data_IF_646043333977
#
_entry.id   IF_646043333977
#
_cell.length_a   1.000
_cell.length_b   1.000
_cell.length_c   1.000
_cell.angle_alpha   90.00
_cell.angle_beta   90.00
_cell.angle_gamma   90.00
#
_symmetry.space_group_name_H-M   'P 1'
#
loop_
_entity.id
_entity.type
_entity.pdbx_description
1 polymer ?
#
# COMPACT_ATOMS: atom_id res chain seq x y z
N UNK A 1 25.46 8.97 -8.66
CA UNK A 1 24.20 8.31 -8.28
C UNK A 1 23.57 7.69 -7.85
N UNK A 2 22.40 8.50 -6.92
CA UNK A 2 21.64 8.51 -5.77
C UNK A 2 21.78 7.12 -5.80
N UNK A 3 21.36 5.33 -4.86
CA UNK A 3 20.31 4.41 -4.89
C UNK A 3 18.94 5.33 -4.87
N UNK A 4 18.21 4.16 -4.95
CA UNK A 4 16.47 4.36 -5.55
C UNK A 4 15.83 4.39 -4.24
N UNK A 5 16.79 3.18 -3.25
CA UNK A 5 17.01 3.59 -1.99
C UNK A 5 16.93 4.82 -0.91
N UNK A 6 18.45 5.31 -1.27
CA UNK A 6 19.22 6.33 -0.73
C UNK A 6 17.94 7.82 -1.25
N UNK A 7 17.88 7.95 -2.34
CA UNK A 7 17.03 8.49 -2.63
C UNK A 7 15.49 8.77 -1.62
N UNK A 8 14.98 8.35 -1.50
CA UNK A 8 13.92 7.75 -0.60
C UNK A 8 14.31 7.92 0.78
N UNK A 9 15.33 7.56 1.48
CA UNK A 9 15.58 7.86 2.71
C UNK A 9 16.21 9.27 2.98
N UNK A 10 16.75 9.66 1.93
CA UNK A 10 16.78 11.46 1.57
C UNK A 10 15.74 12.35 1.82
N UNK A 11 14.42 12.07 1.25
CA UNK A 11 13.26 12.64 1.05
C UNK A 11 12.35 12.14 2.45
N UNK A 12 12.60 10.87 2.90
CA UNK A 12 12.11 11.09 4.21
C UNK A 12 12.98 11.77 5.55
N UNK A 13 14.04 11.80 5.54
CA UNK A 13 14.79 12.80 5.87
C UNK A 13 14.87 14.03 6.28
N UNK A 14 14.20 14.36 4.91
CA UNK A 14 13.75 16.05 4.58
C UNK A 14 12.55 16.60 4.54
N UNK A 15 12.04 15.22 4.68
CA UNK A 15 10.03 15.36 5.51
C UNK A 15 10.02 15.49 6.86
N UNK A 16 11.03 14.79 7.58
CA UNK A 16 11.07 14.75 9.31
C UNK A 16 11.51 16.35 9.22
N UNK A 17 12.67 16.94 8.79
CA UNK A 17 13.14 18.34 8.99
C UNK A 17 12.14 19.12 8.70
N UNK A 18 10.96 19.13 7.49
CA UNK A 18 9.76 19.75 7.28
C UNK A 18 8.98 20.09 8.05
N UNK A 19 8.42 18.76 8.86
CA UNK A 19 7.31 18.70 10.08
C UNK A 19 7.71 19.28 10.94
N UNK A 20 9.25 19.08 11.39
CA UNK A 20 9.60 19.97 12.73
C UNK A 20 9.90 21.12 12.58
N UNK A 21 10.17 22.06 11.31
CA UNK A 21 10.16 23.54 11.22
C UNK A 21 9.82 24.29 9.73
N UNK A 22 8.93 24.88 9.63
CA UNK A 22 8.42 25.18 8.54
C UNK A 22 10.11 26.04 7.20
N UNK A 23 11.08 24.88 6.56
CA UNK A 23 12.16 25.45 6.17
C UNK A 23 11.17 25.30 4.55
N UNK A 24 11.38 27.07 4.08
CA UNK A 24 12.20 27.16 2.48
C UNK A 24 12.48 25.86 2.18
N UNK A 25 11.77 24.73 0.30
CA UNK A 25 12.65 23.95 -0.52
C UNK A 25 13.37 24.72 -0.37
N UNK A 26 14.89 24.15 -0.67
CA UNK A 26 15.94 24.64 -1.03
C UNK A 26 16.67 24.18 -2.65
N UNK A 27 17.09 24.52 -3.32
CA UNK A 27 17.62 24.41 -4.74
C UNK A 27 18.32 23.11 -4.91
N UNK A 28 18.76 22.81 -3.51
CA UNK A 28 19.83 21.85 -3.53
C UNK A 28 18.55 20.07 -3.44
N UNK A 29 17.61 19.98 -3.15
CA UNK A 29 16.33 18.93 -3.37
C UNK A 29 15.92 19.35 -4.49
N UNK A 30 15.77 20.07 -4.94
CA UNK A 30 15.02 20.36 -6.25
C UNK A 30 15.36 19.81 -7.06
N UNK A 31 17.49 20.13 -7.51
CA UNK A 31 17.61 19.34 -8.67
C UNK A 31 18.21 18.12 -8.15
N UNK A 32 17.89 17.56 -7.18
CA UNK A 32 18.31 15.94 -6.85
C UNK A 32 16.83 15.29 -7.29
N UNK A 33 15.82 15.75 -6.92
CA UNK A 33 14.47 15.46 -7.38
C UNK A 33 14.42 15.55 -9.00
N UNK A 34 14.83 16.38 -9.88
CA UNK A 34 14.39 16.45 -11.36
C UNK A 34 15.65 15.39 -11.61
N UNK A 35 17.12 15.57 -10.62
CA UNK A 35 17.81 14.11 -11.42
C UNK A 35 17.23 12.80 -11.46
N UNK A 36 16.13 12.73 -10.48
CA UNK A 36 15.37 11.34 -10.29
C UNK A 36 14.41 11.45 -11.29
N UNK A 37 14.01 12.13 -12.30
CA UNK A 37 13.01 11.82 -13.09
C UNK A 37 11.82 12.96 -12.71
N UNK A 38 12.18 13.52 -12.21
CA UNK A 38 10.81 14.56 -11.13
C UNK A 38 10.74 16.19 -12.21
N UNK A 39 11.12 16.41 -13.35
CA UNK A 39 11.58 17.56 -13.86
C UNK A 39 10.60 18.78 -13.48
N UNK A 40 9.19 18.07 -13.45
CA UNK A 40 8.72 19.62 -13.18
C UNK A 40 8.27 19.97 -11.73
N UNK A 41 9.44 19.50 -10.90
CA UNK A 41 8.85 19.81 -9.82
C UNK A 41 9.73 21.06 -8.87
N UNK A 42 10.51 21.79 -9.75
CA UNK A 42 10.31 23.09 -9.11
C UNK A 42 9.53 24.05 -9.79
N UNK A 43 9.29 23.67 -10.57
CA UNK A 43 8.23 25.02 -11.76
C UNK A 43 6.67 24.93 -10.15
N UNK A 44 6.55 23.61 -10.07
CA UNK A 44 5.32 23.60 -8.88
C UNK A 44 5.83 24.02 -7.56
N UNK A 45 7.24 23.77 -7.27
CA UNK A 45 7.69 24.12 -5.50
C UNK A 45 7.56 25.87 -5.38
N UNK A 46 6.99 26.53 -6.30
CA UNK A 46 7.39 28.00 -6.56
C UNK A 46 5.59 28.60 -6.18
N UNK A 47 4.97 27.78 -6.65
CA UNK A 47 3.48 28.12 -6.46
C UNK A 47 2.35 27.34 -5.62
N UNK A 48 3.15 26.19 -4.80
CA UNK A 48 2.70 25.64 -3.54
C UNK A 48 3.37 24.38 -2.41
N UNK A 49 2.82 24.48 -1.18
CA UNK A 49 3.58 24.26 -0.21
C UNK A 49 4.24 22.69 -0.30
N UNK A 50 5.18 22.67 0.01
CA UNK A 50 6.11 21.60 0.49
C UNK A 50 5.29 20.14 -0.01
N UNK A 51 4.04 20.19 1.06
CA UNK A 51 3.16 18.87 0.95
C UNK A 51 2.53 18.34 -0.33
N UNK A 52 2.53 19.50 -0.81
CA UNK A 52 1.46 18.98 -2.29
C UNK A 52 2.68 18.44 -3.05
N UNK A 53 3.67 18.95 -2.78
CA UNK A 53 4.83 18.21 -3.96
C UNK A 53 5.10 16.88 -3.57
N UNK A 54 5.43 16.58 -2.27
CA UNK A 54 5.81 15.68 -1.83
C UNK A 54 4.67 14.35 -2.10
N UNK A 55 3.23 15.05 -2.45
CA UNK A 55 1.94 14.05 -2.79
C UNK A 55 1.73 13.71 -4.36
N UNK A 56 2.62 14.53 -4.55
CA UNK A 56 3.04 14.03 -6.26
C UNK A 56 3.71 13.41 -6.80
N UNK A 57 5.18 13.33 -5.76
CA UNK A 57 6.48 12.49 -5.99
C UNK A 57 5.58 10.95 -4.98
N UNK A 58 5.57 11.13 -4.17
CA UNK A 58 4.71 9.80 -3.55
C UNK A 58 4.22 9.12 -4.59
N UNK A 59 2.63 9.93 -5.08
CA UNK A 59 2.09 9.25 -6.24
C UNK A 59 2.42 8.88 -7.29
N UNK A 60 2.94 9.52 -8.22
CA UNK A 60 3.65 9.35 -9.79
C UNK A 60 4.77 7.92 -8.86
N UNK A 61 5.53 8.26 -8.11
CA UNK A 61 6.73 6.74 -7.75
C UNK A 61 5.51 5.51 -7.87
N UNK A 62 4.47 5.30 -6.71
CA UNK A 62 3.74 4.47 -6.13
C UNK A 62 3.13 3.89 -7.29
N UNK A 63 2.21 4.88 -8.12
CA UNK A 63 1.21 4.43 -9.22
C UNK A 63 2.47 3.76 -10.33
N UNK A 64 3.76 4.63 -10.69
CA UNK A 64 4.39 4.02 -11.74
C UNK A 64 4.83 2.71 -11.39
N UNK A 65 5.24 2.65 -10.03
CA UNK A 65 5.81 0.79 -9.81
C UNK A 65 4.45 -0.08 -9.48
N UNK A 66 2.98 0.27 -9.08
CA UNK A 66 2.11 -0.51 -9.79
C UNK A 66 1.91 -0.69 -10.98
N UNK A 67 2.12 0.21 -11.73
CA UNK A 67 1.44 0.37 -13.14
C UNK A 67 2.68 -0.80 -14.34
N UNK A 68 3.82 -0.39 -13.88
CA UNK A 68 5.04 -1.46 -14.55
C UNK A 68 4.64 -3.13 -13.22
N UNK A 69 4.14 -3.03 -12.39
CA UNK A 69 4.08 -4.66 -11.58
C UNK A 69 2.65 -5.12 -12.24
N UNK A 70 1.39 -4.44 -12.77
CA UNK A 70 0.48 -4.54 -13.31
C UNK A 70 0.51 -4.96 -14.59
N UNK A 71 1.10 -4.31 -15.49
CA UNK A 71 1.81 -4.77 -17.21
C UNK A 71 2.55 -6.30 -17.07
N UNK A 72 3.59 -6.32 -16.13
CA UNK A 72 4.18 -8.18 -15.49
C UNK A 72 2.83 -8.91 -15.67
N UNK A 73 2.10 -8.72 -14.38
CA UNK A 73 1.35 -9.78 -13.90
C UNK A 73 0.55 -9.91 -14.80
N UNK A 74 0.18 -8.62 -15.85
CA UNK A 74 -1.22 -9.58 -16.78
C UNK A 74 -0.67 -10.56 -17.65
N UNK A 75 0.42 -10.13 -18.32
CA UNK A 75 1.48 -11.03 -19.18
C UNK A 75 1.17 -12.67 -18.79
N UNK A 76 1.56 -12.98 -17.17
CA UNK A 76 1.87 -14.15 -16.85
C UNK A 76 -0.03 -14.58 -16.19
N UNK A 77 -0.71 -13.49 -16.10
CA UNK A 77 -2.56 -13.84 -16.36
C UNK A 77 -2.78 -14.82 -17.75
N UNK A 78 -2.32 -13.96 -18.57
CA UNK A 78 -2.91 -14.13 -19.89
C UNK A 78 -2.27 -15.83 -20.58
N UNK A 79 -1.25 -16.35 -19.75
CA UNK A 79 -0.77 -17.22 -19.99
C UNK A 79 -1.05 -18.89 -18.99
N UNK A 80 -2.00 -18.27 -18.22
CA UNK A 80 -1.90 -18.93 -16.80
C UNK A 80 -1.28 -19.45 -15.65
N UNK A 81 -0.55 -18.19 -15.88
CA UNK A 81 0.60 -18.88 -15.13
C UNK A 81 0.73 -17.73 -14.00
N UNK A 82 0.07 -16.88 -13.20
CA UNK A 82 0.04 -16.32 -11.85
C UNK A 82 0.65 -16.77 -10.59
N UNK A 83 0.45 -18.43 -10.46
CA UNK A 83 1.27 -18.76 -9.61
C UNK A 83 2.48 -18.70 -9.22
N UNK A 84 3.27 -18.45 -10.78
CA UNK A 84 4.79 -18.16 -10.88
C UNK A 84 5.37 -16.52 -10.43
N UNK A 85 4.03 -15.61 -10.33
CA UNK A 85 4.20 -14.66 -9.69
C UNK A 85 3.36 -14.46 -8.46
N UNK A 86 3.27 -15.05 -7.67
CA UNK A 86 2.86 -14.83 -6.31
C UNK A 86 3.35 -13.56 -5.93
N UNK A 87 4.60 -13.24 -5.06
CA UNK A 87 4.65 -12.34 -4.56
C UNK A 87 4.78 -10.68 -5.33
N UNK A 88 5.48 -10.92 -6.72
CA UNK A 88 4.86 -9.38 -7.47
C UNK A 88 3.52 -9.36 -7.27
N UNK A 89 2.18 -9.91 -7.41
CA UNK A 89 1.05 -9.67 -7.41
C UNK A 89 0.54 -9.00 -5.51
N UNK A 90 1.37 -9.57 -4.49
CA UNK A 90 0.81 -8.84 -3.42
C UNK A 90 1.87 -7.40 -3.55
N UNK A 91 3.25 -7.64 -4.04
CA UNK A 91 3.50 -5.74 -3.97
C UNK A 91 2.81 -5.03 -4.75
N UNK A 92 2.59 -5.41 -6.26
CA UNK A 92 1.17 -5.13 -6.59
C UNK A 92 0.71 -4.32 -5.98
N UNK A 93 -0.43 -5.19 -5.55
CA UNK A 93 -1.24 -4.69 -4.33
C UNK A 93 -0.89 -3.66 -3.22
N UNK A 94 0.39 -3.68 -2.32
CA UNK A 94 0.75 -3.17 -2.27
C UNK A 94 1.07 -1.42 -2.18
N UNK A 95 1.60 -1.21 -3.31
CA UNK A 95 1.76 -0.12 -4.54
C UNK A 95 0.76 0.39 -4.79
N UNK A 96 -0.92 -0.38 -5.17
CA UNK A 96 -1.76 0.14 -5.43
C UNK A 96 -2.32 1.25 -4.08
N UNK A 97 -2.54 0.19 -3.01
CA UNK A 97 -2.41 0.62 -1.97
C UNK A 97 -2.44 2.12 -1.91
N UNK A 98 -0.94 2.22 -1.83
CA UNK A 98 -0.17 3.39 -1.44
C UNK A 98 -0.26 4.36 -2.57
N UNK A 99 -0.36 4.24 -3.89
CA UNK A 99 -0.61 4.89 -4.98
C UNK A 99 -2.17 5.89 -4.41
N UNK A 100 -3.31 4.82 -4.40
CA UNK A 100 -4.56 5.11 -3.96
C UNK A 100 -4.31 6.22 -2.68
N UNK A 101 -3.73 5.90 -1.78
CA UNK A 101 -3.51 6.37 -0.67
C UNK A 101 -2.99 7.95 -0.61
N UNK A 102 -1.91 7.99 -1.33
CA UNK A 102 -0.97 9.05 -1.88
C UNK A 102 -2.05 10.66 -2.31
N UNK A 103 -3.24 10.42 -2.40
CA UNK A 103 -4.35 11.76 -2.51
C UNK A 103 -4.63 11.88 -1.18
N UNK A 104 -4.59 11.18 -0.11
CA UNK A 104 -5.24 11.45 1.51
C UNK A 104 -4.03 12.21 2.39
N UNK A 105 -2.95 12.49 1.82
CA UNK A 105 -2.02 13.59 2.59
C UNK A 105 -1.44 12.31 3.80
N UNK A 106 -1.67 10.69 3.87
CA UNK A 106 -1.00 10.01 4.53
C UNK A 106 0.07 10.14 4.51
N UNK A 107 1.23 9.25 5.21
CA UNK A 107 2.51 8.99 5.65
C UNK A 107 2.38 7.38 5.33
N UNK A 108 3.21 6.88 4.51
CA UNK A 108 2.94 5.53 3.56
C UNK A 108 4.50 4.89 4.03
N UNK A 109 4.97 4.20 5.00
CA UNK A 109 6.04 3.24 5.38
C UNK A 109 5.87 1.57 4.42
N UNK A 110 6.22 1.54 3.49
CA UNK A 110 5.99 0.39 3.09
C UNK A 110 7.28 -0.75 3.03
N UNK A 111 6.70 -2.14 3.13
CA UNK A 111 7.72 -3.47 3.56
C UNK A 111 7.27 -3.80 2.84
N UNK A 112 8.02 -4.56 2.04
CA UNK A 112 7.73 -5.07 0.53
C UNK A 112 8.10 -6.44 0.71
N UNK A 113 8.74 -6.58 1.64
CA UNK A 113 9.83 -8.32 2.52
C UNK A 113 8.80 -8.49 3.65
N UNK A 114 7.57 -7.92 4.00
CA UNK A 114 7.08 -8.57 5.01
C UNK A 114 6.94 -9.89 5.61
N UNK A 115 6.75 -10.39 6.94
CA UNK A 115 6.87 -11.35 7.28
C UNK A 115 6.14 -12.65 6.33
N UNK A 116 6.86 -14.00 5.99
CA UNK A 116 6.86 -14.99 5.25
C UNK A 116 6.34 -14.37 3.73
N UNK A 117 6.49 -13.17 3.35
CA UNK A 117 6.59 -12.90 1.78
C UNK A 117 5.15 -12.30 1.64
N UNK A 118 4.22 -12.19 2.79
CA UNK A 118 3.04 -11.11 2.64
C UNK A 118 3.95 -9.46 2.51
N UNK A 119 3.67 -8.45 1.94
CA UNK A 119 4.06 -7.33 1.83
C UNK A 119 2.86 -6.48 2.71
N UNK A 120 3.53 -5.63 3.66
CA UNK A 120 2.98 -4.60 4.52
C UNK A 120 3.14 -4.16 5.15
N UNK A 121 2.54 -2.86 5.07
CA UNK A 121 2.66 -1.40 5.43
C UNK A 121 2.27 -0.67 6.55
N UNK A 122 3.04 0.52 7.27
CA UNK A 122 2.37 1.14 7.77
C UNK A 122 1.94 2.97 7.68
N UNK A 123 0.77 2.73 7.79
CA UNK A 123 -0.13 4.34 7.62
C UNK A 123 0.06 5.31 8.36
N UNK A 124 0.66 6.40 8.19
CA UNK A 124 0.45 7.21 9.93
C UNK A 124 -0.39 8.14 9.54
N UNK A 125 -1.70 8.31 9.99
CA UNK A 125 -2.08 9.32 10.09
C UNK A 125 -1.94 10.07 11.10
N UNK A 126 -3.55 10.35 11.66
CA UNK A 126 -3.38 10.65 13.33
C UNK A 126 -2.58 9.65 14.14
N UNK A 127 -2.95 8.41 14.21
CA UNK A 127 -2.18 7.11 14.68
C UNK A 127 -1.25 6.31 13.70
N UNK A 128 -0.45 6.06 14.25
CA UNK A 128 0.52 4.64 13.45
C UNK A 128 -0.88 3.35 13.56
N UNK A 129 -1.03 3.02 12.21
CA UNK A 129 -1.82 1.81 11.67
C UNK A 129 -0.99 1.19 11.00
N UNK A 130 -1.18 -0.63 11.25
CA UNK A 130 0.04 -1.20 10.73
C UNK A 130 -1.38 -2.18 9.94
N UNK A 131 -1.16 -2.42 8.51
CA UNK A 131 -1.91 -3.28 7.91
C UNK A 131 -1.03 -4.21 6.92
N UNK A 132 -1.78 -5.04 6.64
CA UNK A 132 -1.21 -6.53 5.92
C UNK A 132 -1.99 -6.58 5.00
N UNK A 133 -1.44 -6.61 3.84
CA UNK A 133 -1.99 -6.03 2.33
C UNK A 133 -1.84 -7.23 1.62
N UNK A 134 -3.14 -8.02 1.06
CA UNK A 134 -3.05 -9.29 0.38
C UNK A 134 -3.31 -8.76 -1.17
N UNK A 135 -2.48 -8.83 -2.34
CA UNK A 135 -2.74 -8.83 -3.78
C UNK A 135 -3.10 -10.01 -4.07
N UNK A 136 -4.14 -9.53 -5.25
CA UNK A 136 -4.77 -10.20 -6.38
C UNK A 136 -5.40 -11.30 -5.76
N UNK A 137 -6.79 -11.04 -4.81
CA UNK A 137 -7.28 -12.41 -4.94
C UNK A 137 -8.69 -12.65 -6.66
N UNK A 138 -7.89 -13.58 -6.90
CA UNK A 138 -9.06 -13.47 -8.18
C UNK A 138 -10.61 -14.06 -7.61
N UNK A 139 -11.34 -13.57 -8.74
CA UNK A 139 -12.98 -13.43 -8.22
C UNK A 139 -12.71 -15.58 -7.36
N UNK A 140 -13.67 -15.16 -6.70
CA UNK A 140 -13.65 -16.63 -5.82
C UNK A 140 -12.96 -16.93 -5.02
N UNK A 141 -11.75 -16.66 -5.25
CA UNK A 141 -10.60 -17.19 -4.40
C UNK A 141 -10.47 -16.64 -3.13
N UNK A 142 -10.22 -17.61 -2.23
CA UNK A 142 -9.75 -17.33 -0.60
C UNK A 142 -8.36 -16.30 -0.37
N UNK A 143 -9.13 -15.87 0.77
CA UNK A 143 -7.98 -15.15 1.02
C UNK A 143 -6.90 -15.81 2.14
N UNK A 144 -5.82 -15.72 2.46
CA UNK A 144 -4.80 -15.84 2.94
C UNK A 144 -4.01 -15.17 3.81
N UNK A 145 -4.01 -15.17 5.18
CA UNK A 145 -3.37 -14.61 6.54
C UNK A 145 -2.42 -15.80 7.14
N UNK A 146 -1.34 -14.98 7.40
CA UNK A 146 -0.43 -16.07 7.78
C UNK A 146 -0.49 -15.87 9.25
N UNK A 147 -0.58 -15.08 10.05
CA UNK A 147 -0.95 -14.76 12.03
C UNK A 147 -1.54 -13.81 11.74
N UNK A 148 -2.63 -13.72 13.06
CA UNK A 148 -3.41 -12.28 13.24
C UNK A 148 -3.00 -11.65 14.47
N UNK A 149 -1.99 -12.10 14.39
CA UNK A 149 -0.86 -11.03 15.31
C UNK A 149 0.29 -9.90 14.48
N UNK A 150 0.08 -8.68 15.19
CA UNK A 150 1.39 -7.66 14.54
C UNK A 150 0.36 -6.72 12.97
N UNK A 151 -0.43 -6.73 13.44
CA UNK A 151 -1.34 -5.69 12.31
C UNK A 151 -2.59 -5.34 12.92
N UNK A 152 -3.01 -3.89 12.57
CA UNK A 152 -4.44 -3.61 12.60
C UNK A 152 -5.22 -3.83 12.03
N UNK A 153 -5.41 -3.68 11.10
CA UNK A 153 -6.26 -4.43 9.56
C UNK A 153 -5.63 -5.32 8.47
N UNK A 154 -5.84 -6.13 8.13
CA UNK A 154 -6.41 -6.67 7.06
C UNK A 154 -6.78 -6.30 5.44
N UNK A 155 -6.20 -5.98 4.68
CA UNK A 155 -6.94 -5.28 3.15
C UNK A 155 -6.46 -6.20 2.76
N UNK A 156 -7.81 -7.00 2.04
CA UNK A 156 -7.80 -7.51 0.61
C UNK A 156 -7.94 -6.99 -0.68
N UNK A 157 -7.02 -7.21 -1.19
CA UNK A 157 -6.95 -6.04 -2.59
C UNK A 157 -7.78 -6.45 -3.82
N UNK A 158 -8.87 -6.23 -4.70
CA UNK A 158 -9.56 -7.16 -5.73
C UNK A 158 -9.16 -6.12 -7.06
N UNK A 159 -8.47 -6.64 -7.60
CA UNK A 159 -8.16 -5.52 -9.24
C UNK A 159 -9.10 -5.85 -10.00
N UNK A 160 -10.42 -4.93 -10.47
CA UNK A 160 -11.08 -5.16 -11.52
C UNK A 160 -10.30 -4.90 -13.02
N UNK A 161 -9.58 -3.86 -13.00
CA UNK A 161 -8.77 -3.51 -13.91
C UNK A 161 -7.61 -2.27 -13.51
N UNK A 162 -7.07 -1.98 -14.44
CA UNK A 162 -5.95 -1.38 -14.62
C UNK A 162 -6.15 0.47 -13.03
N UNK A 163 -7.17 0.81 -13.57
CA UNK A 163 -7.68 2.16 -13.17
C UNK A 163 -8.49 1.68 -12.03
N UNK A 164 -9.56 0.42 -11.52
CA UNK A 164 -10.43 0.37 -10.76
C UNK A 164 -10.06 -0.76 -9.87
N UNK A 165 -10.45 -0.70 -8.67
CA UNK A 165 -9.79 -1.50 -7.55
C UNK A 165 -11.06 -1.78 -6.22
N UNK A 166 -11.75 -2.65 -5.56
CA UNK A 166 -11.83 -2.82 -4.45
C UNK A 166 -11.27 -3.09 -3.27
N UNK A 167 -11.42 -2.55 -2.10
CA UNK A 167 -10.91 -2.79 -1.11
C UNK A 167 -11.62 -3.94 0.20
N UNK A 168 -11.31 -4.78 0.55
CA UNK A 168 -12.15 -5.51 1.71
C UNK A 168 -11.23 -5.51 2.73
N UNK A 169 -11.65 -4.49 3.78
CA UNK A 169 -11.11 -4.43 4.99
C UNK A 169 -11.54 -4.31 6.34
N UNK A 170 -10.64 -5.69 6.93
CA UNK A 170 -10.94 -6.01 8.19
C UNK A 170 -9.83 -5.54 9.09
N UNK A 171 -10.45 -5.18 10.62
CA UNK A 171 -9.99 -4.79 11.71
C UNK A 171 -9.45 -6.04 12.43
N UNK A 172 -8.60 -6.38 12.97
CA UNK A 172 -7.84 -7.11 13.81
C UNK A 172 -9.44 -8.23 14.79
N UNK A 173 -9.35 -7.18 15.24
CA UNK A 173 -10.80 -7.75 16.36
C UNK A 173 -11.77 -8.26 15.75
N UNK A 174 -12.11 -7.89 14.24
CA UNK A 174 -13.52 -8.42 13.72
C UNK A 174 -12.74 -10.04 13.07
N UNK A 175 -11.54 -10.20 12.32
CA UNK A 175 -10.63 -11.29 12.43
C UNK A 175 -10.52 -12.55 13.36
N UNK A 176 -10.49 -11.83 14.62
CA UNK A 176 -10.57 -12.56 16.13
C UNK A 176 -11.68 -13.12 15.95
N UNK A 177 -12.77 -12.29 16.02
CA UNK A 177 -14.23 -12.50 16.22
C UNK A 177 -14.56 -13.88 15.05
N UNK A 178 -14.46 -13.43 13.95
CA UNK A 178 -15.22 -14.44 13.04
C UNK A 178 -13.80 -16.08 13.39
N UNK A 179 -13.10 -15.27 13.65
CA UNK A 179 -12.17 -17.39 14.10
C UNK A 179 -12.57 -17.58 15.36
N UNK A 180 -13.17 -17.02 16.51
CA UNK A 180 -13.86 -17.33 17.65
C UNK A 180 -15.36 -17.86 17.22
N UNK A 181 -15.78 -17.46 16.37
CA UNK A 181 -17.25 -17.81 15.96
C UNK A 181 -17.14 -19.08 14.94
N UNK A 182 -15.49 -19.89 14.47
CA UNK A 182 -15.01 -21.03 13.79
C UNK A 182 -16.03 -20.82 12.37
N UNK A 183 -16.23 -19.26 11.57
CA UNK A 183 -16.36 -18.72 10.56
C UNK A 183 -14.92 -18.89 9.88
N UNK A 184 -13.91 -18.47 10.45
CA UNK A 184 -12.18 -18.94 9.60
C UNK A 184 -11.75 -19.79 10.58
N UNK A 185 -10.85 -20.82 9.97
CA UNK A 185 -10.18 -21.59 10.91
C UNK A 185 -8.71 -21.80 9.88
N UNK A 186 -8.07 -22.02 11.21
CA UNK A 186 -6.42 -21.64 10.73
C UNK A 186 -6.20 -23.47 9.94
N UNK A 187 -5.39 -23.36 8.68
CA UNK A 187 -5.14 -24.57 7.97
C UNK A 187 -3.84 -24.80 8.45
N UNK A 188 -3.42 -25.91 9.39
CA UNK A 188 -1.88 -26.48 9.62
C UNK A 188 -1.26 -26.79 8.42
N UNK A 189 -1.85 -27.70 7.05
CA UNK A 189 -1.31 -27.89 6.15
C UNK A 189 -0.67 -26.64 5.29
N UNK A 190 -1.31 -25.20 5.33
CA UNK A 190 -1.08 -24.41 4.79
C UNK A 190 -0.35 -23.18 5.70
N UNK A 191 -0.54 -23.69 6.80
CA UNK A 191 0.01 -22.90 7.69
C UNK A 191 -0.67 -20.79 7.79
N UNK A 192 -1.73 -21.51 7.35
CA UNK A 192 -2.53 -20.07 7.54
C UNK A 192 -4.00 -19.82 7.53
N UNK A 193 -4.51 -18.66 7.89
CA UNK A 193 -5.95 -18.92 7.96
C UNK A 193 -6.46 -18.30 6.73
N UNK A 194 -7.28 -19.50 6.20
CA UNK A 194 -8.15 -19.01 4.46
C UNK A 194 -9.23 -18.85 5.31
N UNK A 195 -9.64 -17.48 4.34
CA UNK A 195 -10.54 -16.48 4.18
C UNK A 195 -11.39 -16.58 3.13
N UNK A 196 -12.96 -17.07 3.40
CA UNK A 196 -13.34 -17.30 1.85
C UNK A 196 -14.24 -16.10 0.95
N UNK A 197 -14.65 -16.03 0.21
CA UNK A 197 -14.88 -14.94 -0.65
C UNK A 197 -16.52 -14.44 0.11
N UNK A 198 -17.35 -15.38 0.19
CA UNK A 198 -18.97 -14.83 1.32
C UNK A 198 -18.18 -15.05 2.74
N UNK A 199 -17.27 -14.70 3.22
CA UNK A 199 -16.61 -13.77 4.55
C UNK A 199 -16.30 -12.49 3.83
N UNK A 200 -15.32 -12.44 3.17
CA UNK A 200 -14.54 -10.88 3.31
C UNK A 200 -15.31 -9.76 1.95
N UNK A 201 -15.96 -10.45 1.40
CA UNK A 201 -16.83 -9.71 0.06
C UNK A 201 -17.66 -8.49 1.37
N UNK A 202 -18.43 -9.18 2.57
CA UNK A 202 -19.25 -8.31 3.19
C UNK A 202 -18.20 -7.30 4.06
N UNK A 203 -17.17 -6.70 3.59
CA UNK A 203 -16.36 -5.92 5.08
C UNK A 203 -15.75 -4.59 3.18
N UNK A 204 -16.16 -5.26 1.88
CA UNK A 204 -16.01 -3.89 1.15
C UNK A 204 -16.26 -2.87 1.83
N UNK A 205 -15.08 -2.26 2.14
CA UNK A 205 -15.47 -0.86 1.92
C UNK A 205 -14.61 0.06 1.27
N UNK A 206 -15.07 1.94 1.15
CA UNK A 206 -14.56 2.42 -0.03
C UNK A 206 -13.64 3.37 0.90
N UNK A 207 -12.51 3.41 -0.09
CA UNK A 207 -11.46 3.87 0.70
C UNK A 207 -11.47 5.32 1.93
N UNK A 208 -11.92 6.10 1.50
CA UNK A 208 -12.26 7.31 1.91
C UNK A 208 -13.16 7.07 3.57
N UNK A 209 -13.94 6.01 3.32
CA UNK A 209 -14.26 5.75 4.63
C UNK A 209 -13.35 4.77 5.90
N UNK A 210 -12.79 3.99 5.26
CA UNK A 210 -11.47 3.50 6.19
C UNK A 210 -10.63 4.70 6.30
N UNK A 211 -9.68 4.90 5.24
CA UNK A 211 -9.04 6.96 6.20
C UNK A 211 -9.98 7.63 7.18
N UNK A 212 -10.82 8.02 6.83
CA UNK A 212 -11.74 8.49 8.21
C UNK A 212 -12.02 7.44 9.56
N UNK A 213 -12.27 6.45 9.60
CA UNK A 213 -11.97 5.75 10.34
C UNK A 213 -10.44 5.44 11.05
N UNK A 214 -9.62 5.35 10.20
CA UNK A 214 -8.37 5.24 11.13
C UNK A 214 -7.81 6.49 11.47
N UNK A 215 -8.41 7.93 10.57
CA UNK A 215 -8.17 9.38 11.27
C UNK A 215 -8.55 10.06 12.46
N UNK A 216 -10.25 8.88 12.76
CA UNK A 216 -11.13 9.58 13.91
C UNK A 216 -10.37 8.56 15.28
N UNK A 217 -10.08 7.62 15.30
CA UNK A 217 -9.64 6.67 16.30
C UNK A 217 -8.31 6.81 16.80
#
# INVERSE_FOLDING_TARGET
MVSEKGLIDYINSFINNLISESIPVDDNLLSVLESGGYNDIRHKSYDRPAWDIFRDINRSYYCGKFNELYDFVQRYKEKGELMKVKLSIHKMALYGLACDLSSYDLKIDLNERGARGAPDAIIKARNEVKVVVQGMVLPGKTAILSKLSGFDYFIILRMINRGTREYYILSKSELEKLVREGKIVYNENAKAYEISPRIYEKYRTMLNEFINKISSS
#
